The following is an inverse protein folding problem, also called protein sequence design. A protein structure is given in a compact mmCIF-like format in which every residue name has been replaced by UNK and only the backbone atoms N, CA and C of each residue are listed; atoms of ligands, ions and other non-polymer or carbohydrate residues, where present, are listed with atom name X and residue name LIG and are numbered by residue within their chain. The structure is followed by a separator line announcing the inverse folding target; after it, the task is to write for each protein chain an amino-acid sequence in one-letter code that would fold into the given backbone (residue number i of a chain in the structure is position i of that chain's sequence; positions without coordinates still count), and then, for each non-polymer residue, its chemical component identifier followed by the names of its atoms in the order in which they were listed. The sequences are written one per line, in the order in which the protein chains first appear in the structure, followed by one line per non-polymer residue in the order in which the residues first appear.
data_IF_827351696464
#
_entry.id   IF_827351696464
#
_cell.length_a   1.000
_cell.length_b   1.000
_cell.length_c   1.000
_cell.angle_alpha   90.00
_cell.angle_beta   90.00
_cell.angle_gamma   90.00
#
_symmetry.space_group_name_H-M   'P 1'
#
loop_
_entity.id
_entity.type
_entity.pdbx_description
1 polymer ?
#
# COMPACT_ATOMS: atom_id res chain seq x y z
N UNK A 1 -15.38 -55.35 26.50
CA UNK A 1 -13.90 -55.44 25.40
C UNK A 1 -14.50 -53.67 24.48
N UNK A 2 -15.57 -53.28 24.30
CA UNK A 2 -16.11 -52.25 23.71
C UNK A 2 -15.59 -51.09 24.42
N UNK A 3 -16.10 -51.09 25.57
CA UNK A 3 -15.62 -49.53 26.41
C UNK A 3 -14.30 -49.70 27.02
N UNK A 4 -13.71 -50.56 26.90
CA UNK A 4 -12.27 -50.27 27.20
C UNK A 4 -11.02 -49.84 25.79
N UNK A 5 -11.82 -49.98 24.88
CA UNK A 5 -11.01 -49.35 22.81
C UNK A 5 -11.59 -48.26 23.00
N UNK A 6 -13.06 -47.59 23.46
CA UNK A 6 -13.70 -46.14 23.18
C UNK A 6 -12.23 -45.46 23.74
N UNK A 7 -12.27 -46.03 25.27
CA UNK A 7 -11.52 -44.90 26.21
C UNK A 7 -10.11 -44.62 25.78
N UNK A 8 -8.95 -45.50 25.00
CA UNK A 8 -8.40 -45.40 24.67
C UNK A 8 -7.77 -44.71 23.48
N UNK A 9 -9.11 -44.51 22.57
CA UNK A 9 -9.31 -44.08 21.22
C UNK A 9 -9.45 -43.16 22.03
N UNK A 10 -10.20 -42.18 22.95
CA UNK A 10 -9.92 -41.09 23.39
C UNK A 10 -8.64 -40.13 23.83
N UNK A 11 -8.16 -41.06 24.51
CA UNK A 11 -6.64 -41.02 24.66
C UNK A 11 -5.67 -40.81 24.01
N UNK A 12 -5.74 -41.18 22.71
CA UNK A 12 -4.72 -41.19 21.63
C UNK A 12 -4.91 -39.70 20.89
N UNK A 13 -6.51 -39.77 20.73
CA UNK A 13 -6.99 -38.08 20.11
C UNK A 13 -6.62 -36.96 20.73
N UNK A 14 -6.73 -36.86 22.57
CA UNK A 14 -6.48 -36.03 23.11
C UNK A 14 -4.83 -35.83 23.23
N UNK A 15 -4.16 -36.77 23.48
CA UNK A 15 -2.76 -36.89 22.97
C UNK A 15 -2.11 -36.04 21.94
N UNK A 16 -2.69 -36.42 21.05
CA UNK A 16 -2.35 -35.87 19.35
C UNK A 16 -2.39 -34.42 20.17
N UNK A 17 -3.73 -33.88 20.20
CA UNK A 17 -3.85 -32.81 20.26
C UNK A 17 -2.82 -31.66 21.25
N UNK A 18 -2.48 -32.43 22.66
CA UNK A 18 -1.69 -31.90 23.22
C UNK A 18 -0.34 -31.86 22.72
N UNK A 19 -0.04 -33.01 22.02
CA UNK A 19 1.61 -33.28 21.63
C UNK A 19 1.81 -31.93 20.08
N UNK A 20 0.55 -31.65 19.36
CA UNK A 20 0.48 -30.92 18.56
C UNK A 20 0.55 -29.29 19.03
N UNK A 21 0.29 -28.93 19.81
CA UNK A 21 -0.11 -27.10 20.47
C UNK A 21 1.22 -27.36 21.35
N UNK A 22 2.37 -28.39 21.90
CA UNK A 22 3.56 -28.67 22.71
C UNK A 22 4.41 -28.12 21.32
N UNK A 23 4.23 -28.53 20.39
CA UNK A 23 5.25 -28.23 18.63
C UNK A 23 5.57 -26.49 18.66
N UNK A 24 3.92 -26.16 18.41
CA UNK A 24 4.05 -25.21 17.96
C UNK A 24 4.49 -23.84 18.95
N UNK A 25 4.11 -24.08 20.25
CA UNK A 25 5.03 -23.17 21.59
C UNK A 25 6.96 -23.43 20.81
N UNK A 26 6.78 -24.83 20.69
CA UNK A 26 8.65 -25.14 21.12
C UNK A 26 8.86 -24.09 19.78
N UNK A 27 8.44 -24.33 18.92
CA UNK A 27 9.04 -23.48 17.22
C UNK A 27 8.77 -21.86 17.67
N UNK A 28 7.64 -21.46 18.12
CA UNK A 28 7.50 -20.08 18.50
C UNK A 28 8.71 -19.64 19.33
N UNK A 29 9.13 -20.51 20.21
CA UNK A 29 9.81 -19.90 21.66
C UNK A 29 11.61 -20.08 20.71
N UNK A 30 11.90 -20.47 19.87
CA UNK A 30 13.09 -19.72 19.09
C UNK A 30 12.81 -18.84 18.59
N UNK A 31 12.03 -18.00 18.52
CA UNK A 31 12.55 -16.37 18.11
C UNK A 31 12.59 -16.00 19.32
N UNK A 32 13.77 -15.56 19.18
CA UNK A 32 13.92 -14.70 20.68
C UNK A 32 14.67 -13.19 20.18
N UNK A 33 14.65 -12.01 21.46
CA UNK A 33 15.04 -10.91 21.32
C UNK A 33 16.82 -10.94 21.36
N UNK A 34 17.37 -11.94 20.95
CA UNK A 34 18.65 -11.63 20.82
C UNK A 34 19.13 -11.66 19.29
N UNK A 35 18.34 -12.64 18.88
CA UNK A 35 18.53 -13.08 17.42
C UNK A 35 17.68 -11.72 16.47
N UNK A 36 16.48 -11.36 16.99
CA UNK A 36 15.89 -10.18 16.26
C UNK A 36 16.88 -8.96 16.45
N UNK A 37 17.55 -8.76 17.46
CA UNK A 37 18.63 -8.21 17.46
C UNK A 37 19.06 -8.25 16.77
N UNK A 38 20.26 -9.15 16.98
CA UNK A 38 21.12 -9.41 15.49
C UNK A 38 20.89 -8.68 14.48
N UNK A 39 19.85 -9.78 14.17
CA UNK A 39 19.44 -9.18 12.95
C UNK A 39 18.97 -7.73 12.57
N UNK A 40 18.41 -7.39 13.20
CA UNK A 40 18.14 -5.94 13.27
C UNK A 40 19.74 -4.75 13.36
N UNK A 41 20.19 -4.96 13.65
CA UNK A 41 21.42 -3.98 14.15
C UNK A 41 22.57 -4.62 12.59
N UNK A 42 22.36 -5.07 11.74
CA UNK A 42 22.98 -5.87 10.78
C UNK A 42 22.09 -4.75 9.76
N UNK A 43 20.42 -5.26 9.87
CA UNK A 43 19.62 -4.33 8.57
C UNK A 43 19.69 -3.01 8.84
N UNK A 44 19.40 -2.50 9.91
CA UNK A 44 19.78 -1.19 9.98
C UNK A 44 20.81 -0.67 10.19
N UNK A 45 22.00 -1.31 9.75
CA UNK A 45 23.41 -0.65 9.70
C UNK A 45 23.29 0.93 9.48
N UNK A 46 24.55 1.57 8.84
CA UNK A 46 24.72 2.45 7.98
C UNK A 46 25.20 2.01 6.54
N UNK A 47 25.88 0.81 6.40
CA UNK A 47 26.24 0.21 5.61
C UNK A 47 25.34 -0.31 4.42
N UNK A 48 23.92 0.05 5.31
CA UNK A 48 23.00 -0.30 4.23
C UNK A 48 22.04 1.11 4.14
N UNK A 49 22.78 2.35 4.10
CA UNK A 49 22.83 3.51 3.36
C UNK A 49 21.52 3.70 3.67
N UNK A 50 20.40 3.61 4.92
CA UNK A 50 18.82 3.62 5.01
C UNK A 50 18.00 3.03 4.40
N UNK A 51 18.57 2.52 3.36
CA UNK A 51 17.74 1.24 2.47
C UNK A 51 16.94 2.08 1.22
N UNK A 52 17.30 3.41 0.60
CA UNK A 52 15.83 4.51 0.02
C UNK A 52 15.80 3.52 -1.24
N UNK A 53 15.01 3.53 -1.58
CA UNK A 53 14.11 2.63 -2.98
C UNK A 53 14.61 3.05 -4.56
N UNK A 54 15.67 2.18 -4.55
CA UNK A 54 16.08 1.71 -6.20
C UNK A 54 17.66 2.68 -5.87
N UNK A 55 17.88 2.57 -4.64
CA UNK A 55 19.57 2.99 -4.27
C UNK A 55 20.26 1.77 -4.04
N UNK A 56 21.88 1.97 -3.68
CA UNK A 56 22.54 0.95 -3.39
C UNK A 56 22.51 0.51 -2.22
N UNK A 57 22.11 1.21 -1.28
CA UNK A 57 21.50 0.65 0.02
C UNK A 57 20.88 -0.36 0.29
N UNK A 58 19.45 -0.07 -0.71
CA UNK A 58 18.24 -1.12 -0.82
C UNK A 58 18.73 -2.43 -1.94
N UNK A 59 20.01 -2.35 -2.34
CA UNK A 59 20.36 -3.18 -3.20
C UNK A 59 21.25 -4.12 -2.17
N UNK A 60 21.49 -4.05 -1.38
CA UNK A 60 22.30 -4.55 -0.40
C UNK A 60 21.37 -5.53 0.53
N UNK A 61 20.28 -4.65 0.85
CA UNK A 61 19.22 -4.88 2.09
C UNK A 61 18.51 -6.45 0.82
N UNK A 62 18.21 -6.29 -0.45
CA UNK A 62 17.77 -7.28 -0.96
C UNK A 62 18.71 -8.31 -1.29
N UNK A 63 19.78 -7.95 -1.45
CA UNK A 63 20.95 -9.29 -1.44
C UNK A 63 21.12 -10.27 -0.25
N UNK A 64 21.28 -9.49 1.22
CA UNK A 64 20.90 -9.52 2.24
C UNK A 64 19.66 -10.70 2.93
N UNK A 65 18.78 -10.16 2.22
CA UNK A 65 17.10 -10.95 2.69
C UNK A 65 17.11 -12.63 1.80
N UNK A 66 17.92 -12.34 0.48
CA UNK A 66 18.11 -13.30 -0.02
C UNK A 66 18.83 -14.47 0.35
N UNK A 67 20.54 -14.16 0.44
CA UNK A 67 20.96 -14.58 1.36
C UNK A 67 20.48 -15.19 2.80
N UNK A 68 19.74 -14.69 3.30
CA UNK A 68 19.27 -15.14 4.38
C UNK A 68 18.17 -16.24 4.64
N UNK A 69 17.43 -16.38 3.22
CA UNK A 69 16.51 -17.15 3.09
C UNK A 69 17.44 -18.76 2.36
N UNK A 70 18.24 -18.24 1.70
CA UNK A 70 19.27 -19.22 1.28
C UNK A 70 19.89 -19.84 2.05
N UNK A 71 20.43 -19.28 2.97
CA UNK A 71 21.17 -20.32 4.10
C UNK A 71 20.47 -20.54 4.89
N UNK A 72 18.77 -20.74 5.25
CA UNK A 72 17.91 -21.02 5.67
C UNK A 72 17.41 -22.66 4.58
N UNK A 73 17.79 -22.51 3.80
CA UNK A 73 17.63 -23.57 2.87
C UNK A 73 16.07 -23.45 2.42
N UNK A 74 15.31 -22.06 2.43
CA UNK A 74 14.23 -22.03 2.54
C UNK A 74 13.98 -21.21 1.03
N UNK A 75 12.93 -22.01 0.00
CA UNK A 75 12.97 -21.49 -1.93
C UNK A 75 12.60 -20.42 -1.90
N UNK A 76 12.94 -19.97 -3.09
CA UNK A 76 12.66 -18.42 -3.60
C UNK A 76 10.79 -18.90 -4.00
N UNK A 77 10.08 -17.75 -4.09
CA UNK A 77 8.80 -18.15 -3.93
C UNK A 77 8.42 -18.31 -5.77
N UNK A 78 9.15 -17.43 -6.50
CA UNK A 78 8.72 -17.69 -8.06
C UNK A 78 8.78 -19.27 -8.66
N UNK A 79 8.62 -19.66 -9.24
CA UNK A 79 8.60 -20.96 -9.95
C UNK A 79 9.71 -20.93 -10.77
N UNK A 80 10.58 -19.98 -11.29
CA UNK A 80 12.11 -20.19 -11.64
C UNK A 80 12.89 -20.05 -10.83
N UNK A 81 12.91 -20.11 -9.49
CA UNK A 81 13.89 -19.94 -8.53
C UNK A 81 14.40 -18.68 -8.16
N UNK A 82 14.03 -17.71 -8.92
CA UNK A 82 14.68 -16.72 -8.36
C UNK A 82 13.64 -15.69 -6.67
N UNK A 83 14.00 -14.99 -6.45
CA UNK A 83 13.66 -14.67 -5.13
C UNK A 83 13.28 -12.79 -5.42
N UNK A 84 14.02 -12.78 -6.84
CA UNK A 84 13.92 -11.29 -6.73
C UNK A 84 12.26 -10.82 -7.62
N UNK A 85 11.10 -10.24 -7.11
CA UNK A 85 10.23 -9.70 -8.18
C UNK A 85 10.46 -8.23 -8.49
N UNK A 86 11.04 -8.05 -10.15
CA UNK A 86 11.18 -6.89 -10.42
C UNK A 86 10.17 -5.73 -10.43
N UNK A 87 10.10 -4.72 -9.78
CA UNK A 87 9.41 -3.97 -9.48
C UNK A 87 9.84 -2.64 -10.63
N UNK A 88 9.08 -2.63 -11.74
CA UNK A 88 9.16 -1.48 -12.79
C UNK A 88 8.81 -0.66 -11.82
N UNK A 89 10.29 0.47 -12.49
CA UNK A 89 9.68 1.90 -11.60
C UNK A 89 10.54 2.87 -12.44
N UNK A 90 9.83 4.52 -12.53
CA UNK A 90 10.39 5.39 -12.81
C UNK A 90 10.59 6.71 -11.97
N UNK A 91 11.50 7.43 -12.16
CA UNK A 91 11.83 8.32 -11.08
C UNK A 91 10.99 9.62 -12.04
N UNK A 92 9.99 10.32 -11.78
CA UNK A 92 9.14 11.77 -12.51
C UNK A 92 9.68 12.83 -11.97
N UNK A 93 9.79 13.92 -12.81
CA UNK A 93 10.10 15.34 -12.51
C UNK A 93 8.58 16.17 -12.65
N UNK A 94 8.51 17.59 -11.66
CA UNK A 94 7.24 17.71 -12.17
C UNK A 94 6.84 18.16 -13.53
N UNK A 95 5.71 17.69 -14.37
CA UNK A 95 5.79 17.76 -15.49
C UNK A 95 5.31 18.93 -15.96
N UNK A 96 6.12 19.14 -17.65
CA UNK A 96 5.76 20.77 -17.77
C UNK A 96 4.56 20.86 -19.28
N UNK A 97 3.47 21.37 -18.23
CA UNK A 97 2.27 21.68 -18.79
C UNK A 97 2.00 23.08 -19.41
N UNK A 98 1.66 22.65 -20.37
CA UNK A 98 0.63 24.04 -21.07
C UNK A 98 -0.71 23.78 -21.25
N UNK A 99 -1.86 24.84 -21.09
CA UNK A 99 -3.56 24.19 -21.49
C UNK A 99 -3.50 25.80 -21.71
N UNK A 100 -4.49 25.79 -23.00
CA UNK A 100 -5.54 26.45 -23.70
C UNK A 100 -6.36 26.03 -23.63
N UNK A 101 -7.67 27.05 -23.25
CA UNK A 101 -8.90 27.11 -23.53
C UNK A 101 -9.60 27.69 -24.25
N UNK A 102 -9.95 27.57 -25.37
CA UNK A 102 -10.79 28.57 -26.60
C UNK A 102 -9.35 29.13 -26.91
N UNK A 103 -9.03 30.13 -26.33
CA UNK A 103 -8.17 31.20 -26.51
C UNK A 103 -7.44 31.52 -26.14
N UNK A 104 -7.74 31.54 -24.46
CA UNK A 104 -7.03 32.03 -23.44
C UNK A 104 -6.00 30.79 -22.84
N UNK A 105 -4.62 31.16 -23.13
CA UNK A 105 -3.62 29.93 -22.38
C UNK A 105 -3.75 30.18 -20.75
N UNK A 106 -3.46 28.87 -19.71
CA UNK A 106 -3.57 29.30 -18.70
C UNK A 106 -2.08 28.62 -17.97
N UNK A 107 -1.39 29.24 -16.90
CA UNK A 107 -0.12 28.97 -16.34
C UNK A 107 -0.19 27.83 -15.59
N UNK A 108 0.89 27.01 -15.01
CA UNK A 108 1.24 26.15 -14.10
C UNK A 108 1.65 27.06 -13.07
N UNK A 109 0.92 26.49 -11.84
CA UNK A 109 1.33 27.16 -10.46
C UNK A 109 0.64 28.26 -9.88
N UNK A 110 -0.17 28.79 -11.27
CA UNK A 110 -0.83 30.32 -11.20
C UNK A 110 -2.56 29.47 -11.59
N UNK A 111 -3.04 29.23 -12.17
CA UNK A 111 -4.07 28.71 -12.51
C UNK A 111 -4.36 27.29 -12.48
N UNK A 112 -3.28 25.95 -12.33
CA UNK A 112 -3.55 25.00 -12.58
C UNK A 112 -2.37 24.13 -11.75
N UNK A 113 -2.45 22.88 -11.31
CA UNK A 113 -1.24 22.11 -10.79
C UNK A 113 -1.76 20.58 -11.90
N UNK A 114 -1.21 19.73 -12.26
CA UNK A 114 -1.28 18.64 -12.38
C UNK A 114 -1.19 17.80 -11.12
N UNK A 115 -2.00 16.56 -11.16
CA UNK A 115 -2.19 15.86 -10.02
C UNK A 115 -1.98 14.25 -10.18
N UNK A 116 -1.89 13.77 -11.42
CA UNK A 116 -1.51 13.07 -11.54
C UNK A 116 0.10 12.81 -12.49
N UNK A 117 1.04 11.53 -12.57
CA UNK A 117 1.73 11.37 -12.88
C UNK A 117 1.51 10.41 -14.33
N UNK A 118 2.06 10.81 -15.45
CA UNK A 118 1.69 10.64 -16.83
C UNK A 118 2.47 10.38 -18.06
N UNK A 119 2.03 10.28 -18.58
CA UNK A 119 2.99 10.25 -20.25
C UNK A 119 2.61 11.52 -21.14
N UNK A 120 3.95 11.95 -21.37
CA UNK A 120 3.64 12.83 -22.33
C UNK A 120 2.98 12.91 -23.17
N UNK A 121 1.68 13.65 -23.56
CA UNK A 121 0.81 13.70 -24.59
C UNK A 121 0.39 15.20 -24.97
N UNK A 122 -0.07 15.25 -26.24
CA UNK A 122 -1.06 16.21 -26.53
C UNK A 122 -1.96 15.72 -26.69
N UNK A 123 -3.16 16.82 -26.18
CA UNK A 123 -4.86 16.59 -26.08
C UNK A 123 -5.36 17.91 -26.56
N UNK A 124 -6.42 17.62 -27.45
CA UNK A 124 -6.79 18.59 -27.99
C UNK A 124 -8.50 17.93 -28.47
N UNK A 125 -9.50 18.41 -27.18
CA UNK A 125 -10.58 18.18 -27.46
C UNK A 125 -11.76 18.82 -27.37
N UNK A 126 -12.95 18.61 -28.09
CA UNK A 126 -14.45 19.16 -27.28
C UNK A 126 -15.18 18.40 -26.74
N UNK A 127 -14.92 17.69 -26.38
CA UNK A 127 -16.02 16.37 -25.88
C UNK A 127 -15.24 16.65 -24.38
N UNK A 128 -15.87 17.49 -23.87
CA UNK A 128 -16.19 18.16 -22.04
C UNK A 128 -17.25 17.78 -21.37
N UNK A 129 -17.31 17.36 -20.33
CA UNK A 129 -18.48 16.84 -19.62
C UNK A 129 -18.33 17.33 -18.60
N UNK A 130 -19.38 18.19 -17.94
CA UNK A 130 -19.75 18.81 -16.58
C UNK A 130 -20.37 17.77 -15.64
N UNK A 131 -19.62 17.14 -14.83
CA UNK A 131 -20.39 16.22 -14.09
C UNK A 131 -20.95 16.51 -12.05
N UNK A 132 -20.95 17.99 -12.24
CA UNK A 132 -21.69 18.61 -10.74
C UNK A 132 -20.14 18.14 -9.65
N UNK A 133 -20.84 17.85 -8.83
CA UNK A 133 -19.86 17.11 -7.64
C UNK A 133 -18.31 16.26 -8.06
N UNK A 134 -19.16 14.98 -9.43
CA UNK A 134 -18.17 13.90 -9.63
C UNK A 134 -18.17 12.95 -8.54
N UNK A 135 -19.26 12.91 -8.31
CA UNK A 135 -19.79 11.66 -7.17
C UNK A 135 -20.25 10.62 -7.90
N UNK A 136 -19.96 9.27 -7.51
CA UNK A 136 -20.62 8.24 -7.90
C UNK A 136 -20.97 7.16 -6.97
N UNK A 137 -21.97 7.18 -6.56
CA UNK A 137 -22.25 6.60 -4.84
C UNK A 137 -23.54 6.25 -4.58
N UNK A 138 -23.80 5.11 -4.22
CA UNK A 138 -25.50 4.25 -3.91
C UNK A 138 -26.78 5.64 -3.85
N UNK A 139 -26.08 6.72 -2.80
CA UNK A 139 -27.46 7.93 -2.64
C UNK A 139 -27.37 8.99 -3.94
N UNK A 140 -26.33 9.13 -4.82
CA UNK A 140 -26.57 10.08 -5.41
C UNK A 140 -25.14 9.81 -6.37
N UNK A 141 -24.95 10.15 -7.78
CA UNK A 141 -24.76 9.83 -8.81
C UNK A 141 -24.82 10.95 -10.01
N UNK A 142 -23.74 11.52 -10.05
CA UNK A 142 -23.62 12.64 -11.03
C UNK A 142 -23.03 12.33 -12.26
N UNK A 143 -22.92 11.35 -12.56
CA UNK A 143 -22.85 10.56 -13.93
C UNK A 143 -23.60 8.99 -14.73
N UNK A 144 -25.29 9.35 -13.87
CA UNK A 144 -26.28 8.66 -14.37
C UNK A 144 -26.25 9.77 -15.58
N UNK A 145 -26.53 8.31 -16.64
CA UNK A 145 -26.72 8.57 -18.12
C UNK A 145 -25.81 9.08 -18.75
N UNK A 146 -24.59 9.49 -18.42
CA UNK A 146 -23.70 9.98 -18.80
C UNK A 146 -22.16 9.40 -19.52
N UNK A 147 -22.04 9.55 -20.78
CA UNK A 147 -20.92 8.85 -21.10
C UNK A 147 -19.50 9.58 -21.08
N UNK A 148 -18.73 9.20 -20.21
CA UNK A 148 -17.59 10.01 -20.20
C UNK A 148 -16.22 9.47 -20.76
N UNK A 149 -16.45 8.38 -21.36
CA UNK A 149 -15.34 7.51 -22.33
C UNK A 149 -14.42 8.48 -22.81
N UNK A 150 -13.24 8.50 -23.12
CA UNK A 150 -12.57 9.17 -23.74
C UNK A 150 -12.35 10.49 -23.54
N UNK A 151 -13.50 11.34 -22.61
CA UNK A 151 -13.67 12.48 -22.73
C UNK A 151 -13.04 13.57 -21.77
N UNK A 152 -13.10 14.83 -21.46
CA UNK A 152 -12.63 15.61 -20.47
C UNK A 152 -13.55 15.57 -19.61
N UNK A 153 -13.23 15.16 -18.19
CA UNK A 153 -14.37 15.57 -16.96
C UNK A 153 -13.73 16.70 -16.50
N UNK A 154 -14.95 17.53 -16.17
CA UNK A 154 -14.97 18.91 -15.36
C UNK A 154 -15.97 18.57 -14.16
N UNK A 155 -15.42 18.45 -12.85
CA UNK A 155 -15.55 18.32 -11.34
C UNK A 155 -15.73 19.51 -10.52
N UNK A 156 -16.55 20.33 -9.62
CA UNK A 156 -16.11 20.83 -8.87
C UNK A 156 -16.14 20.05 -7.13
N UNK A 157 -16.04 20.87 -6.08
CA UNK A 157 -14.99 20.38 -4.80
C UNK A 157 -16.70 20.26 -4.14
N UNK A 158 -16.77 19.62 -3.04
CA UNK A 158 -17.36 19.15 -2.17
C UNK A 158 -18.56 18.44 -2.81
N UNK A 159 -20.06 18.30 -1.82
CA UNK A 159 -21.13 17.32 -2.12
C UNK A 159 -22.10 17.78 -2.08
N UNK A 160 -23.60 16.90 -2.66
CA UNK A 160 -24.80 17.26 -2.44
C UNK A 160 -25.18 18.22 -0.86
N UNK A 161 -26.22 18.80 -0.57
CA UNK A 161 -26.52 19.07 0.91
C UNK A 161 -28.39 18.82 0.62
N UNK A 162 -28.95 18.21 1.91
CA UNK A 162 -30.27 18.06 2.11
C UNK A 162 -30.72 19.58 2.12
N UNK A 163 -32.27 19.81 2.15
CA UNK A 163 -32.83 20.82 2.24
C UNK A 163 -32.92 21.42 4.02
N UNK A 164 -32.28 20.75 5.01
CA UNK A 164 -32.06 20.66 5.89
C UNK A 164 -30.77 21.43 6.37
N UNK A 165 -29.98 21.49 5.32
CA UNK A 165 -28.34 21.22 5.23
C UNK A 165 -27.51 20.57 5.64
N UNK A 166 -28.26 19.26 6.02
CA UNK A 166 -26.97 18.41 6.53
C UNK A 166 -26.51 17.69 4.96
N UNK A 167 -25.26 16.94 4.91
CA UNK A 167 -24.35 16.34 3.78
C UNK A 167 -25.49 15.16 3.47
N UNK A 168 -26.30 14.76 1.99
CA UNK A 168 -26.75 13.58 1.84
C UNK A 168 -25.77 12.55 1.87
N UNK A 169 -24.57 12.61 1.41
CA UNK A 169 -23.85 11.40 1.98
C UNK A 169 -23.58 10.61 3.34
N UNK A 170 -23.72 11.55 3.86
CA UNK A 170 -23.33 11.47 5.70
C UNK A 170 -24.82 11.28 6.30
N UNK A 171 -25.72 11.76 5.74
CA UNK A 171 -26.79 12.16 6.50
C UNK A 171 -27.42 13.17 7.97
N UNK A 172 -25.72 14.05 7.81
CA UNK A 172 -25.88 14.55 9.16
C UNK A 172 -24.90 15.90 9.07
N UNK A 173 -24.74 16.98 9.37
CA UNK A 173 -23.36 17.99 9.56
C UNK A 173 -22.25 17.76 8.96
N UNK A 174 -21.64 16.19 9.13
CA UNK A 174 -20.37 15.84 9.01
C UNK A 174 -20.31 16.23 7.26
N UNK A 175 -19.03 16.00 6.89
CA UNK A 175 -19.19 15.68 6.01
C UNK A 175 -18.20 14.69 5.37
N UNK A 176 -18.51 13.76 4.29
CA UNK A 176 -18.59 12.23 3.78
C UNK A 176 -16.98 12.21 3.11
N UNK A 177 -16.84 11.14 2.71
CA UNK A 177 -15.35 10.66 1.74
C UNK A 177 -15.00 12.23 0.42
N UNK A 178 -16.14 12.33 0.73
CA UNK A 178 -16.55 12.93 -1.11
C UNK A 178 -16.19 14.71 -0.59
N UNK A 179 -16.25 14.87 0.72
CA UNK A 179 -15.95 16.43 0.44
C UNK A 179 -14.46 16.37 1.37
N UNK A 180 -13.85 15.06 1.88
CA UNK A 180 -12.93 15.10 3.02
C UNK A 180 -11.15 15.22 2.18
N UNK A 181 -11.18 16.64 2.08
CA UNK A 181 -10.06 17.07 1.80
C UNK A 181 -9.19 16.12 0.86
N UNK A 182 -7.88 15.63 0.59
CA UNK A 182 -7.32 14.63 -0.34
C UNK A 182 -7.73 13.56 -0.50
N UNK A 183 -8.75 12.71 0.23
CA UNK A 183 -10.04 11.61 -0.17
C UNK A 183 -10.52 11.91 -1.18
N UNK A 184 -11.41 13.04 -0.79
CA UNK A 184 -12.83 13.91 -1.88
C UNK A 184 -11.81 13.69 -3.23
N UNK A 185 -10.43 14.52 -3.56
CA UNK A 185 -9.99 14.57 -4.42
C UNK A 185 -9.35 13.09 -5.48
N UNK A 186 -8.88 12.55 -4.66
CA UNK A 186 -8.81 10.79 -5.01
C UNK A 186 -10.02 10.39 -5.19
N UNK A 187 -11.05 10.15 -4.55
CA UNK A 187 -12.16 9.72 -4.93
C UNK A 187 -12.98 9.68 -6.06
N UNK A 188 -12.94 11.41 -6.13
CA UNK A 188 -13.80 11.77 -7.75
C UNK A 188 -12.84 11.44 -8.52
N UNK A 189 -11.34 11.35 -8.61
CA UNK A 189 -10.61 11.52 -9.75
C UNK A 189 -10.73 9.87 -10.34
N UNK A 190 -10.74 8.98 -9.31
CA UNK A 190 -10.61 7.08 -9.58
C UNK A 190 -11.98 7.35 -10.08
N UNK A 191 -13.21 8.04 -9.67
CA UNK A 191 -14.04 7.66 -9.99
C UNK A 191 -14.20 8.02 -11.96
N UNK A 192 -13.82 8.94 -12.22
CA UNK A 192 -13.60 9.89 -13.26
C UNK A 192 -12.39 8.60 -13.98
N UNK A 193 -11.59 8.05 -13.78
CA UNK A 193 -10.87 7.14 -14.03
C UNK A 193 -11.58 5.88 -14.76
N UNK A 194 -12.26 4.84 -13.46
CA UNK A 194 -12.69 3.69 -13.37
C UNK A 194 -13.84 3.96 -14.96
N UNK A 195 -14.38 5.49 -15.35
CA UNK A 195 -15.68 5.63 -16.15
C UNK A 195 -14.67 5.94 -17.21
N UNK A 196 -13.59 5.80 -17.79
CA UNK A 196 -12.93 5.98 -18.61
C UNK A 196 -12.72 6.92 -19.17
N UNK A 197 -12.76 8.01 -18.30
CA UNK A 197 -12.20 9.47 -18.65
C UNK A 197 -11.05 9.84 -19.55
N UNK A 198 -10.61 10.89 -20.56
CA UNK A 198 -9.38 11.20 -20.60
C UNK A 198 -8.51 11.37 -19.79
N UNK A 199 -9.15 13.00 -19.15
CA UNK A 199 -8.39 14.01 -18.21
C UNK A 199 -9.53 14.35 -17.55
N UNK A 200 -9.65 15.04 -16.08
CA UNK A 200 -10.14 15.00 -15.10
C UNK A 200 -9.54 16.46 -14.56
N UNK A 201 -10.61 17.33 -14.56
CA UNK A 201 -10.49 18.87 -13.96
C UNK A 201 -11.11 18.87 -12.57
N UNK A 202 -10.67 19.10 -11.33
CA UNK A 202 -11.51 19.31 -9.91
C UNK A 202 -10.62 20.82 -9.86
N UNK A 203 -12.18 21.45 -10.25
CA UNK A 203 -12.74 23.14 -9.64
C UNK A 203 -12.52 23.14 -7.73
N UNK A 204 -10.99 23.14 -7.14
CA UNK A 204 -10.86 23.71 -6.15
C UNK A 204 -10.09 24.73 -5.87
N UNK A 205 -9.90 25.72 -5.27
CA UNK A 205 -9.56 27.13 -5.41
C UNK A 205 -8.39 26.85 -4.11
N UNK A 206 -9.45 26.68 -2.97
CA UNK A 206 -8.34 26.26 -1.70
C UNK A 206 -7.70 25.34 -1.84
N UNK A 207 -7.95 24.20 -2.31
CA UNK A 207 -6.79 23.08 -2.61
C UNK A 207 -5.93 23.22 -3.02
N UNK A 208 -5.78 23.84 -4.70
CA UNK A 208 -5.15 24.47 -5.60
C UNK A 208 -4.24 25.45 -5.03
N UNK A 209 -4.70 26.52 -4.28
CA UNK A 209 -3.87 27.44 -3.40
C UNK A 209 -2.47 26.77 -2.51
N UNK A 210 -3.29 25.93 -1.71
CA UNK A 210 -2.42 25.09 -0.86
C UNK A 210 -1.10 24.24 -1.69
N UNK A 211 -1.65 23.71 -2.29
CA UNK A 211 -0.77 22.65 -3.01
C UNK A 211 -0.21 23.43 -3.77
N UNK A 212 -0.34 24.19 -5.11
CA UNK A 212 0.36 24.93 -5.84
C UNK A 212 1.65 25.67 -5.34
N UNK A 213 1.55 26.47 -4.39
CA UNK A 213 2.01 26.53 -2.88
C UNK A 213 3.73 26.17 -2.10
N UNK A 214 3.07 24.77 -1.89
CA UNK A 214 3.60 23.91 -1.56
C UNK A 214 4.74 23.03 -2.71
N UNK A 215 3.92 22.59 -4.06
CA UNK A 215 5.12 22.36 -4.79
C UNK A 215 5.70 22.81 -5.57
N UNK A 216 5.57 24.50 -5.80
CA UNK A 216 5.97 25.57 -6.27
C UNK A 216 7.51 25.59 -5.30
N UNK A 217 7.01 25.90 -4.16
CA UNK A 217 8.29 25.86 -3.15
C UNK A 217 9.20 24.79 -3.13
N UNK A 218 8.65 23.66 -3.14
CA UNK A 218 9.45 22.35 -3.33
C UNK A 218 10.57 22.10 -4.91
N UNK A 219 9.53 22.55 -6.00
CA UNK A 219 10.35 22.55 -7.12
C UNK A 219 12.00 23.77 -7.09
N UNK A 220 11.28 24.74 -6.23
CA UNK A 220 12.37 25.69 -6.14
C UNK A 220 13.33 25.81 -5.19
N UNK A 221 13.50 24.44 -4.29
CA UNK A 221 14.08 24.29 -3.84
C UNK A 221 15.19 22.79 -4.31
N UNK A 222 14.66 23.01 -5.29
CA UNK A 222 15.27 21.19 -6.16
C UNK A 222 15.06 20.32 -6.06
N UNK A 223 13.17 20.00 -6.18
CA UNK A 223 12.16 19.35 -5.67
C UNK A 223 12.83 17.89 -5.99
N UNK A 224 12.36 17.03 -5.19
CA UNK A 224 12.63 15.52 -5.26
C UNK A 224 11.82 15.21 -6.19
N UNK A 225 12.50 14.61 -7.20
CA UNK A 225 11.12 13.53 -7.89
C UNK A 225 10.36 12.73 -7.36
N UNK A 226 9.16 12.35 -7.94
CA UNK A 226 8.26 10.98 -7.26
C UNK A 226 8.93 9.74 -8.04
N UNK A 227 9.04 9.30 -7.26
CA UNK A 227 8.78 7.50 -7.90
C UNK A 227 7.26 7.11 -7.87
N UNK A 228 7.25 6.29 -9.12
CA UNK A 228 5.95 5.68 -9.94
C UNK A 228 6.36 4.45 -10.73
N UNK A 229 5.08 3.60 -11.00
CA UNK A 229 5.09 2.68 -11.72
C UNK A 229 5.25 3.13 -12.69
N UNK A 230 6.29 1.73 -13.69
CA UNK A 230 6.13 2.50 -14.86
C UNK A 230 5.34 1.11 -15.51
N UNK A 231 4.18 1.30 -15.54
CA UNK A 231 2.83 0.32 -16.21
C UNK A 231 2.51 0.48 -17.21
N UNK A 232 2.08 -0.09 -18.17
CA UNK A 232 1.60 0.01 -19.49
C UNK A 232 0.06 0.15 -19.20
N UNK A 233 -0.47 1.20 -18.56
CA UNK A 233 -1.97 1.66 -18.36
C UNK A 233 -2.24 2.99 -19.06
N UNK A 234 -3.29 3.35 -19.79
CA UNK A 234 -3.49 4.28 -20.51
C UNK A 234 -3.69 5.68 -19.38
N UNK A 235 -2.82 6.56 -19.04
CA UNK A 235 -3.05 7.43 -18.38
C UNK A 235 -4.25 8.08 -18.38
N UNK A 236 -5.02 9.12 -16.94
CA UNK A 236 -6.27 9.62 -17.03
C UNK A 236 -5.17 11.24 -16.46
N UNK A 237 -4.92 12.24 -17.06
CA UNK A 237 -4.66 13.14 -16.93
C UNK A 237 -5.52 13.73 -15.81
N UNK A 238 -4.85 14.67 -14.38
CA UNK A 238 -5.61 14.73 -13.71
C UNK A 238 -5.34 15.95 -13.01
N UNK A 239 -6.05 17.37 -13.11
CA UNK A 239 -5.95 18.78 -12.72
C UNK A 239 -6.40 19.51 -11.82
N UNK A 240 -5.88 20.09 -11.06
CA UNK A 240 -6.69 20.77 -9.86
C UNK A 240 -6.35 22.07 -10.04
N UNK A 241 -7.28 23.05 -10.18
CA UNK A 241 -7.68 23.68 -10.58
C UNK A 241 -8.25 25.26 -10.28
N UNK A 242 -7.51 26.53 -10.54
CA UNK A 242 -8.48 28.01 -9.40
C UNK A 242 -9.50 27.83 -9.79
N UNK A 243 -10.64 28.97 -9.13
CA UNK A 243 -11.43 29.47 -9.31
C UNK A 243 -11.67 30.10 -11.03
N UNK A 244 -10.79 30.97 -11.19
CA UNK A 244 -10.34 31.58 -12.68
C UNK A 244 -10.45 30.75 -13.61
N UNK A 245 -10.02 29.81 -13.38
CA UNK A 245 -9.61 29.23 -14.25
C UNK A 245 -10.80 28.04 -14.64
N UNK A 246 -10.94 27.67 -13.36
CA UNK A 246 -12.73 26.69 -13.28
C UNK A 246 -13.79 27.37 -14.26
N UNK A 247 -14.09 29.20 -13.93
CA UNK A 247 -14.77 29.90 -14.33
C UNK A 247 -15.16 29.86 -16.18
N UNK A 248 -14.17 29.68 -16.48
CA UNK A 248 -13.42 29.45 -18.11
C UNK A 248 -14.23 27.86 -18.71
N UNK A 249 -13.58 26.87 -17.79
CA UNK A 249 -13.67 25.59 -18.00
C UNK A 249 -15.67 25.21 -18.09
N UNK A 250 -16.25 25.45 -17.35
CA UNK A 250 -17.24 26.08 -16.48
C UNK A 250 -18.42 26.47 -18.30
N UNK A 251 -17.74 27.07 -19.03
CA UNK A 251 -18.28 27.67 -20.20
C UNK A 251 -17.64 27.69 -21.76
N UNK A 252 -16.49 26.53 -21.66
CA UNK A 252 -15.96 26.41 -23.03
C UNK A 252 -16.63 25.62 -23.73
N UNK A 253 -15.64 25.84 -25.14
CA UNK A 253 -16.10 24.19 -26.27
C UNK A 253 -15.02 23.59 -26.25
N UNK A 254 -13.59 23.93 -25.93
CA UNK A 254 -12.34 23.60 -26.81
C UNK A 254 -11.25 24.12 -25.66
N UNK A 255 -10.84 22.15 -25.64
CA UNK A 255 -9.46 22.25 -24.27
C UNK A 255 -8.20 21.93 -25.51
N UNK A 256 -7.05 22.67 -24.81
CA UNK A 256 -5.61 21.73 -25.61
C UNK A 256 -4.80 21.92 -24.22
N UNK A 257 -4.36 20.61 -24.58
CA UNK A 257 -3.11 20.39 -22.93
C UNK A 257 -2.22 19.70 -23.90
N UNK A 258 -0.90 20.43 -23.58
CA UNK A 258 0.33 19.91 -24.28
C UNK A 258 1.32 19.06 -22.62
N UNK A 259 1.28 18.18 -22.39
CA UNK A 259 1.34 17.64 -21.46
C UNK A 259 3.00 16.98 -21.97
N UNK A 260 4.53 17.52 -21.33
CA UNK A 260 5.65 16.73 -21.18
C UNK A 260 6.17 16.49 -19.98
N UNK A 261 6.02 14.76 -19.67
CA UNK A 261 6.80 14.35 -18.45
C UNK A 261 8.34 13.64 -19.33
N UNK A 262 9.26 14.55 -18.31
CA UNK A 262 10.70 13.85 -17.97
C UNK A 262 10.59 12.97 -16.97
N UNK A 263 10.57 11.53 -17.57
CA UNK A 263 10.81 10.26 -16.29
C UNK A 263 12.39 9.90 -17.04
N UNK A 264 13.00 9.21 -16.17
CA UNK A 264 14.12 7.92 -15.47
C UNK A 264 13.81 6.70 -14.81
N UNK A 265 14.08 5.54 -15.76
CA UNK A 265 14.12 3.97 -15.32
C UNK A 265 14.84 4.03 -14.21
N UNK A 266 13.78 3.33 -12.90
CA UNK A 266 14.73 3.12 -11.71
C UNK A 266 14.09 1.28 -11.69
N UNK A 267 15.45 0.81 -11.17
CA UNK A 267 15.53 -0.79 -10.63
C UNK A 267 14.81 -0.89 -9.69
N UNK A 268 13.72 -1.55 -8.92
CA UNK A 268 13.71 -1.79 -7.69
C UNK A 268 13.07 -3.47 -7.48
N UNK A 269 13.14 -3.76 -6.63
CA UNK A 269 12.53 -5.70 -5.87
C UNK A 269 11.71 -5.62 -5.11
N UNK A 270 10.30 -6.50 -5.03
CA UNK A 270 10.48 -6.55 -3.73
C UNK A 270 11.27 -8.58 -3.98
N UNK A 271 11.25 -9.19 -2.46
CA UNK A 271 12.21 -10.46 -2.25
C UNK A 271 10.62 -11.20 -1.73
N UNK A 272 10.68 -12.28 -2.28
CA UNK A 272 9.79 -13.98 -1.82
C UNK A 272 10.35 -15.17 -1.64
N UNK A 273 9.96 -15.59 -0.61
CA UNK A 273 11.03 -16.72 -0.04
C UNK A 273 9.28 -17.98 -0.28
N UNK A 274 9.07 -18.82 0.07
CA UNK A 274 8.51 -19.58 0.18
C UNK A 274 8.56 -20.99 1.21
N UNK A 275 7.80 -21.20 1.86
CA UNK A 275 7.42 -22.85 2.39
C UNK A 275 6.17 -23.26 2.12
N UNK A 276 6.40 -24.23 1.12
CA UNK A 276 5.62 -24.95 0.87
C UNK A 276 4.86 -25.51 1.78
N UNK A 277 3.06 -25.84 1.49
CA UNK A 277 2.28 -26.46 2.48
C UNK A 277 2.31 -28.27 2.26
N UNK A 278 1.95 -28.75 3.02
CA UNK A 278 1.77 -30.12 3.15
C UNK A 278 0.63 -30.65 2.83
N UNK A 279 -0.07 -29.74 2.84
CA UNK A 279 -1.63 -30.77 2.73
C UNK A 279 -2.71 -29.83 1.69
N UNK A 280 -2.22 -28.35 1.65
CA UNK A 280 -2.82 -27.46 0.59
C UNK A 280 -1.74 -26.61 0.14
N UNK A 281 -1.16 -27.05 -0.90
CA UNK A 281 0.14 -26.33 -1.62
C UNK A 281 0.33 -24.97 -1.90
N UNK A 282 -1.58 -25.18 -2.97
CA UNK A 282 -2.11 -24.12 -3.52
C UNK A 282 -3.01 -23.01 -2.48
N UNK A 283 -3.55 -23.52 -1.79
CA UNK A 283 -3.48 -21.98 -0.58
C UNK A 283 -2.60 -21.15 0.32
N UNK A 284 -2.59 -19.83 0.24
CA UNK A 284 -1.43 -18.95 0.23
C UNK A 284 -1.20 -18.40 1.49
N UNK A 285 -0.69 -18.25 2.42
CA UNK A 285 -0.31 -17.28 3.44
C UNK A 285 0.30 -16.54 3.33
N UNK A 286 0.55 -15.15 3.22
CA UNK A 286 1.48 -14.04 2.91
C UNK A 286 1.86 -13.50 4.55
N UNK A 287 2.93 -13.33 4.70
CA UNK A 287 3.83 -12.77 6.07
C UNK A 287 4.62 -11.18 4.94
N UNK A 288 4.15 -10.23 5.26
CA UNK A 288 4.36 -8.65 4.48
C UNK A 288 5.14 -8.38 5.53
N UNK A 289 6.03 -7.68 5.03
CA UNK A 289 7.26 -5.86 5.63
C UNK A 289 7.17 -5.23 5.16
N UNK A 290 8.23 -4.48 4.21
CA UNK A 290 8.78 -3.14 3.69
C UNK A 290 9.97 -3.34 4.36
N UNK A 291 10.99 -3.35 2.94
CA UNK A 291 12.37 -3.56 2.83
C UNK A 291 13.42 -2.23 2.70
N UNK A 292 12.14 -0.96 2.38
CA UNK A 292 13.29 0.15 2.18
C UNK A 292 13.02 1.00 3.06
N UNK A 293 13.47 2.09 2.98
CA UNK A 293 13.64 3.37 4.23
C UNK A 293 13.65 4.71 3.68
N UNK A 294 13.75 5.51 4.28
CA UNK A 294 13.79 7.06 3.32
C UNK A 294 15.41 7.31 3.19
N UNK A 295 16.50 6.85 3.54
CA UNK A 295 17.52 6.62 2.70
C UNK A 295 18.56 7.64 3.68
N UNK A 296 19.50 8.21 2.65
CA UNK A 296 20.32 9.30 3.36
C UNK A 296 19.68 10.59 3.08
N UNK A 297 20.37 11.53 3.74
CA UNK A 297 19.72 13.20 3.50
C UNK A 297 20.80 14.37 4.71
N UNK A 298 21.10 14.93 3.59
CA UNK A 298 22.40 15.47 4.28
C UNK A 298 23.31 15.39 4.76
N UNK A 299 23.70 13.81 3.82
CA UNK A 299 25.15 12.98 4.85
C UNK A 299 24.77 12.83 6.36
N UNK A 300 23.17 12.70 6.37
CA UNK A 300 23.33 11.67 7.52
C UNK A 300 22.29 10.30 7.21
N UNK A 301 22.65 9.53 7.89
CA UNK A 301 21.98 7.90 7.57
C UNK A 301 20.44 7.97 8.49
N UNK A 302 19.34 7.56 8.12
CA UNK A 302 18.38 7.21 8.08
C UNK A 302 18.25 5.92 8.33
N UNK A 303 18.84 5.14 9.49
CA UNK A 303 18.95 3.80 9.47
C UNK A 303 17.43 2.83 9.28
N UNK A 304 16.18 3.42 9.80
CA UNK A 304 14.69 2.61 9.68
C UNK A 304 14.93 1.25 10.65
N UNK A 305 15.63 1.45 11.34
CA UNK A 305 15.43 0.43 12.44
C UNK A 305 13.47 -0.03 13.02
N UNK A 306 13.26 0.68 13.57
CA UNK A 306 11.69 0.11 13.17
C UNK A 306 10.73 0.54 12.41
N UNK A 307 10.85 1.15 11.62
CA UNK A 307 10.39 1.59 10.18
C UNK A 307 11.10 1.24 9.02
N UNK A 308 10.93 0.29 8.01
CA UNK A 308 10.57 -1.30 8.70
C UNK A 308 11.40 -2.38 8.81
N UNK A 309 12.48 -2.03 9.34
CA UNK A 309 13.57 -3.13 9.88
C UNK A 309 13.13 -4.11 11.03
N UNK A 310 12.51 -3.98 11.32
CA UNK A 310 11.61 -4.35 12.75
C UNK A 310 10.27 -5.39 12.41
N UNK A 311 9.35 -4.93 11.21
CA UNK A 311 9.29 -6.35 11.03
C UNK A 311 9.62 -7.11 9.59
N UNK A 312 10.61 -6.78 8.76
CA UNK A 312 11.41 -6.80 8.07
C UNK A 312 12.05 -8.31 8.79
N UNK A 313 12.86 -8.08 9.94
CA UNK A 313 13.85 -9.00 10.44
C UNK A 313 12.53 -10.22 11.59
N UNK A 314 11.70 -9.33 12.07
CA UNK A 314 10.43 -10.54 12.54
C UNK A 314 10.20 -11.75 11.60
N UNK A 315 9.90 -11.49 10.00
CA UNK A 315 9.66 -12.10 9.09
C UNK A 315 10.63 -13.24 8.99
N UNK A 316 12.12 -13.05 9.02
CA UNK A 316 13.19 -13.46 8.91
C UNK A 316 12.98 -14.32 10.36
N UNK A 317 12.79 -14.55 11.24
CA UNK A 317 12.59 -14.89 12.65
C UNK A 317 11.34 -16.28 12.22
N UNK A 318 10.57 -15.59 11.75
CA UNK A 318 9.48 -16.58 11.70
C UNK A 318 9.51 -17.47 10.52
N UNK A 319 10.19 -17.02 9.56
CA UNK A 319 10.53 -18.12 8.60
C UNK A 319 11.59 -19.01 9.19
N UNK A 320 12.79 -18.66 10.01
CA UNK A 320 13.47 -20.22 10.80
C UNK A 320 12.75 -20.96 11.25
N UNK A 321 11.37 -20.08 12.40
CA UNK A 321 11.28 -21.12 13.35
C UNK A 321 10.34 -22.33 12.05
N UNK A 322 9.43 -21.45 10.65
CA UNK A 322 8.35 -22.71 10.44
C UNK A 322 9.23 -23.55 9.27
N UNK A 323 10.78 -23.31 9.18
CA UNK A 323 11.36 -23.82 8.52
C UNK A 323 12.20 -25.12 9.33
N UNK A 324 12.60 -24.64 11.11
CA UNK A 324 12.46 -25.74 11.48
C UNK A 324 11.19 -26.98 11.77
N UNK A 325 10.10 -26.17 11.89
CA UNK A 325 9.28 -27.10 12.08
C UNK A 325 8.72 -27.98 10.35
N UNK A 326 8.99 -28.07 9.75
CA UNK A 326 9.06 -28.07 8.30
C UNK A 326 10.12 -29.20 8.41
N UNK A 327 11.38 -29.50 9.06
CA UNK A 327 12.27 -30.36 8.84
C UNK A 327 12.16 -31.41 10.06
N UNK A 328 11.47 -31.12 10.86
CA UNK A 328 10.64 -31.79 12.43
C UNK A 328 9.48 -32.66 11.54
N UNK A 329 8.57 -32.66 10.02
CA UNK A 329 7.79 -33.20 9.53
C UNK A 329 6.48 -32.83 9.97
N UNK A 330 6.64 -31.28 10.82
CA UNK A 330 5.50 -29.83 11.34
C UNK A 330 5.16 -28.50 10.39
N UNK A 331 5.65 -29.15 9.28
CA UNK A 331 5.70 -27.62 8.57
C UNK A 331 3.99 -27.31 8.33
N UNK A 332 3.78 -25.99 8.08
CA UNK A 332 2.45 -25.54 7.72
C UNK A 332 1.45 -26.34 6.39
N UNK A 333 0.23 -26.36 6.95
CA UNK A 333 -0.28 -27.11 6.01
C UNK A 333 -1.02 -26.24 4.60
N UNK A 334 -1.20 -25.03 4.63
CA UNK A 334 -0.71 -23.95 3.25
C UNK A 334 0.25 -23.60 3.13
N UNK A 335 0.71 -22.91 2.07
CA UNK A 335 1.95 -22.68 1.68
C UNK A 335 2.21 -21.04 2.38
N UNK A 336 3.15 -21.05 2.80
CA UNK A 336 3.79 -19.63 3.12
C UNK A 336 4.58 -18.67 2.18
N UNK A 337 4.30 -17.61 2.43
CA UNK A 337 5.41 -16.69 1.42
C UNK A 337 5.39 -15.65 2.46
N UNK A 338 7.16 -15.41 2.29
CA UNK A 338 8.03 -14.27 3.23
C UNK A 338 7.74 -13.34 2.05
N UNK A 339 7.38 -12.24 1.95
CA UNK A 339 7.27 -10.74 1.10
C UNK A 339 7.69 -9.62 1.55
N UNK A 340 8.91 -9.21 0.86
CA UNK A 340 9.54 -7.88 1.34
C UNK A 340 9.34 -6.95 0.33
N UNK A 341 8.30 -6.07 0.36
CA UNK A 341 7.96 -5.14 -0.27
C UNK A 341 9.13 -3.79 -0.73
N UNK A 342 8.95 -3.50 -1.62
CA UNK A 342 9.74 -2.30 -1.99
C UNK A 342 8.84 -1.11 -2.28
N UNK A 343 9.52 0.35 -2.01
CA UNK A 343 8.70 1.57 -2.18
C UNK A 343 8.19 1.88 -1.47
N UNK A 344 7.94 1.08 -0.50
CA UNK A 344 6.44 1.62 0.62
C UNK A 344 6.68 3.07 0.56
N UNK A 345 7.60 3.70 1.02
CA UNK A 345 8.14 5.00 1.77
C UNK A 345 7.67 6.00 0.26
N UNK A 346 7.20 5.61 -0.66
CA UNK A 346 7.16 6.41 -2.10
C UNK A 346 5.61 6.03 -2.20
N UNK A 347 4.99 5.03 -1.77
CA UNK A 347 3.56 4.98 -1.76
C UNK A 347 3.23 3.58 -2.15
N UNK A 348 3.52 3.19 -1.74
CA UNK A 348 3.21 1.24 -1.37
C UNK A 348 3.68 0.87 -2.65
N UNK A 349 4.40 1.39 -3.73
CA UNK A 349 4.40 1.05 -5.03
C UNK A 349 4.78 -0.66 -5.58
N UNK A 350 5.91 -1.30 -4.18
CA UNK A 350 5.78 -2.66 -4.35
C UNK A 350 4.91 -3.81 -3.83
N UNK A 351 3.81 -3.41 -2.95
CA UNK A 351 2.99 -4.34 -2.92
C UNK A 351 2.01 -3.88 -3.52
N UNK A 352 1.33 -3.03 -4.80
CA UNK A 352 0.36 -2.34 -5.07
C UNK A 352 1.07 -3.16 -6.50
N UNK A 353 2.46 -3.13 -6.92
CA UNK A 353 2.76 -3.93 -8.42
C UNK A 353 2.85 -5.43 -8.16
N UNK A 354 2.79 -6.37 -6.68
CA UNK A 354 2.55 -7.54 -6.69
C UNK A 354 1.05 -7.39 -6.69
N UNK A 355 -0.10 -6.69 -6.30
CA UNK A 355 -1.37 -6.99 -6.13
C UNK A 355 -2.60 -6.61 -7.41
N UNK A 356 -2.06 -5.88 -8.10
CA UNK A 356 -2.55 -5.22 -9.08
C UNK A 356 -2.04 -5.23 -10.80
N UNK A 357 -0.89 -5.60 -10.52
CA UNK A 357 0.00 -6.20 -12.08
C UNK A 357 0.46 -7.05 -12.08
N UNK A 358 1.21 -8.15 -11.43
CA UNK A 358 2.01 -9.37 -11.18
C UNK A 358 2.38 -9.98 -9.97
N UNK A 359 1.17 -10.58 -9.48
CA UNK A 359 1.05 -11.11 -8.23
C UNK A 359 1.86 -12.68 -8.58
N UNK A 360 2.69 -13.13 -7.82
CA UNK A 360 3.95 -14.50 -7.70
C UNK A 360 2.91 -15.40 -7.74
N UNK A 361 1.75 -15.40 -7.17
CA UNK A 361 0.66 -16.43 -6.96
C UNK A 361 -0.09 -15.94 -6.91
N UNK A 362 -1.51 -16.42 -7.74
CA UNK A 362 -2.61 -16.15 -8.23
C UNK A 362 -4.05 -16.06 -6.66
N UNK A 363 -4.00 -14.49 -7.05
CA UNK A 363 -5.08 -13.67 -5.73
C UNK A 363 -5.91 -14.56 -5.31
N UNK A 364 -6.54 -15.30 -6.07
CA UNK A 364 -7.84 -15.83 -5.70
C UNK A 364 -7.28 -17.54 -4.67
N UNK A 365 -6.19 -17.85 -4.78
CA UNK A 365 -5.29 -18.80 -3.69
C UNK A 365 -4.88 -17.83 -2.25
N UNK A 366 -4.96 -16.47 -2.81
CA UNK A 366 -4.21 -16.16 -1.38
C UNK A 366 -5.25 -15.82 -0.31
N UNK A 367 -5.44 -16.65 0.99
CA UNK A 367 -6.26 -16.83 2.47
C UNK A 367 -6.25 -15.31 2.59
N UNK A 368 -4.83 -15.46 3.06
CA UNK A 368 -4.39 -14.05 3.94
C UNK A 368 -3.60 -13.33 3.44
N UNK A 369 -3.23 -12.31 3.94
CA UNK A 369 -2.29 -11.13 4.34
C UNK A 369 -2.25 -10.57 5.71
N UNK A 370 -0.71 -11.10 5.98
CA UNK A 370 -0.22 -10.67 7.39
C UNK A 370 0.93 -9.37 7.08
N UNK A 371 0.48 -8.20 7.49
CA UNK A 371 1.32 -7.08 7.35
C UNK A 371 2.01 -7.03 8.62
N UNK A 372 3.48 -6.47 8.60
CA UNK A 372 3.86 -6.34 9.89
C UNK A 372 5.09 -4.94 9.88
N UNK A 373 4.70 -4.13 10.77
CA UNK A 373 5.08 -3.03 9.87
C UNK A 373 5.42 -2.37 11.37
N UNK A 374 6.53 -1.43 12.07
CA UNK A 374 7.05 -0.58 13.36
C UNK A 374 6.19 -1.46 14.30
N UNK A 375 7.11 -2.57 14.96
CA UNK A 375 6.94 -3.18 16.21
C UNK A 375 7.54 -3.56 17.04
N UNK A 376 8.87 -2.45 16.86
CA UNK A 376 10.38 -2.18 17.25
C UNK A 376 10.23 -1.55 18.52
N UNK A 377 9.15 -0.29 18.82
CA UNK A 377 9.21 0.22 19.79
C UNK A 377 7.44 0.78 20.19
N UNK A 378 7.65 1.82 21.23
CA UNK A 378 5.92 2.23 21.80
C UNK A 378 6.00 3.47 20.99
N UNK A 379 4.24 3.20 20.31
CA UNK A 379 4.42 4.95 20.07
C UNK A 379 4.14 5.96 20.96
N UNK A 380 4.47 6.94 20.83
CA UNK A 380 4.81 8.18 21.52
C UNK A 380 3.57 8.82 21.94
N UNK A 381 2.99 8.55 20.91
CA UNK A 381 1.65 9.59 21.33
C UNK A 381 0.39 8.68 21.85
N UNK A 382 0.72 7.02 22.32
CA UNK A 382 -0.22 6.23 23.32
C UNK A 382 0.35 6.77 24.48
N UNK A 383 -0.46 7.39 24.94
CA UNK A 383 -0.31 8.19 26.92
C UNK A 383 -1.06 7.29 27.43
N UNK A 384 -1.46 5.98 27.26
CA UNK A 384 -2.40 5.05 28.10
C UNK A 384 -2.85 3.67 27.65
N UNK A 385 -3.03 2.44 28.93
CA UNK A 385 -2.92 1.48 28.15
C UNK A 385 -1.70 0.47 28.68
N UNK A 386 -1.26 -0.78 28.16
CA UNK A 386 -0.07 -1.28 28.42
C UNK A 386 1.03 -0.73 27.81
N UNK A 387 2.29 -1.05 27.89
CA UNK A 387 2.90 -1.01 27.41
C UNK A 387 3.41 -1.99 26.24
N UNK A 388 3.06 -3.42 26.69
CA UNK A 388 3.28 -4.66 25.45
C UNK A 388 1.88 -4.87 25.34
N UNK A 389 1.83 -4.14 23.52
CA UNK A 389 0.56 -4.08 23.08
C UNK A 389 1.19 -4.01 21.47
N UNK A 390 -0.15 -4.45 20.08
CA UNK A 390 0.10 -4.24 19.31
C UNK A 390 -0.94 -3.20 18.42
N UNK A 391 -0.88 -2.59 17.52
CA UNK A 391 -1.77 -1.79 16.64
C UNK A 391 -2.43 -3.07 16.01
N UNK A 392 -4.13 -3.41 15.85
CA UNK A 392 -4.50 -4.68 15.09
C UNK A 392 -5.45 -3.96 13.98
N UNK A 393 -4.55 -3.67 13.04
CA UNK A 393 -5.74 -2.67 11.98
C UNK A 393 -6.19 -3.77 10.38
N UNK A 394 -7.28 -3.01 10.35
CA UNK A 394 -7.98 -3.46 9.17
C UNK A 394 -8.45 -5.27 8.88
N UNK A 395 -8.65 -5.58 10.73
CA UNK A 395 -8.54 -7.05 10.47
C UNK A 395 -10.26 -7.78 10.61
N UNK A 396 -10.90 -6.77 10.76
CA UNK A 396 -12.22 -7.41 10.13
C UNK A 396 -13.26 -6.81 9.25
N UNK A 397 -11.95 -6.19 8.30
CA UNK A 397 -13.07 -5.34 7.28
C UNK A 397 -13.29 -5.67 6.17
N UNK A 398 -12.09 -7.37 5.76
CA UNK A 398 -12.80 -8.15 4.98
C UNK A 398 -13.06 -9.85 5.92
N UNK A 399 -12.54 -9.63 6.96
CA UNK A 399 -13.45 -11.52 7.58
C UNK A 399 -13.31 -11.26 9.27
N UNK A 400 -14.56 -11.23 9.56
CA UNK A 400 -14.76 -11.91 10.72
C UNK A 400 -14.28 -12.90 11.74
N UNK A 401 -14.08 -13.53 10.79
CA UNK A 401 -13.20 -14.98 11.45
C UNK A 401 -11.90 -14.68 11.16
N UNK A 402 -10.81 -13.63 10.50
CA UNK A 402 -9.79 -13.72 11.09
C UNK A 402 -9.61 -12.66 11.90
N UNK A 403 -10.67 -12.03 12.02
CA UNK A 403 -10.32 -10.98 13.40
C UNK A 403 -10.40 -12.00 14.69
N UNK A 404 -11.48 -12.39 14.54
CA UNK A 404 -11.76 -13.59 15.87
C UNK A 404 -10.32 -14.36 16.33
N UNK A 405 -9.77 -15.15 15.34
CA UNK A 405 -8.55 -16.09 14.93
C UNK A 405 -7.30 -15.36 15.74
N UNK A 406 -7.37 -14.06 15.58
CA UNK A 406 -6.32 -12.79 16.03
C UNK A 406 -6.64 -12.60 17.52
N UNK A 407 -7.57 -12.62 18.01
CA UNK A 407 -7.84 -12.72 19.24
C UNK A 407 -7.99 -13.97 20.28
N UNK A 408 -8.63 -14.41 19.75
CA UNK A 408 -8.07 -16.27 20.15
C UNK A 408 -6.63 -16.55 20.57
N UNK A 409 -5.65 -16.48 19.12
CA UNK A 409 -4.01 -16.53 19.27
C UNK A 409 -3.62 -15.74 20.26
N UNK A 410 -4.18 -14.19 20.05
CA UNK A 410 -3.47 -13.52 21.09
C UNK A 410 -3.90 -13.98 22.72
N UNK A 411 -4.93 -14.42 22.94
CA UNK A 411 -5.47 -14.90 23.94
C UNK A 411 -4.62 -16.10 25.04
N UNK A 412 -4.65 -16.97 23.68
CA UNK A 412 -3.91 -18.38 23.96
C UNK A 412 -2.49 -18.73 24.40
N UNK A 413 -1.84 -17.60 23.15
CA UNK A 413 -0.27 -17.41 23.43
C UNK A 413 0.58 -16.14 23.64
N UNK A 414 -0.05 -15.05 23.41
CA UNK A 414 1.36 -13.76 23.96
C UNK A 414 0.01 -12.81 24.99
N UNK A 415 -1.17 -12.98 25.10
CA UNK A 415 -1.85 -12.19 25.70
C UNK A 415 -1.58 -10.38 26.06
N UNK A 416 -0.80 -10.18 25.09
CA UNK A 416 -0.55 -8.72 24.38
C UNK A 416 -1.75 -7.41 24.38
N UNK A 417 -1.91 -6.74 24.51
CA UNK A 417 -3.32 -5.87 24.33
C UNK A 417 -3.31 -5.66 22.51
N UNK A 418 -4.46 -5.86 22.52
CA UNK A 418 -4.40 -5.18 21.12
C UNK A 418 -5.31 -4.18 21.00
N UNK A 419 -4.84 -3.15 20.15
CA UNK A 419 -5.26 -1.24 20.35
C UNK A 419 -6.19 -1.39 18.93
N UNK A 420 -7.19 -1.00 18.90
CA UNK A 420 -7.41 -1.11 17.07
C UNK A 420 -8.12 0.62 17.04
N UNK A 421 -6.76 1.51 17.93
CA UNK A 421 -7.18 2.66 17.67
C UNK A 421 -7.13 2.97 16.18
N UNK A 422 -7.17 2.44 15.18
CA UNK A 422 -6.16 2.83 13.32
C UNK A 422 -7.08 2.03 12.66
N UNK A 423 -8.00 0.93 13.17
CA UNK A 423 -8.76 -0.21 12.34
C UNK A 423 -9.71 0.42 11.64
N UNK A 424 -10.44 1.29 11.61
CA UNK A 424 -11.63 2.43 11.28
C UNK A 424 -10.91 3.54 10.31
N UNK A 425 -9.45 3.11 10.47
CA UNK A 425 -8.65 4.85 9.26
C UNK A 425 -8.78 4.29 7.66
#
# INVERSE_FOLDING_TARGET
MKLKITLLLFILIANQNISQSQNQETYASSITAEELKEKLYTYASDEFEGRETGTKGQKIAIEYLKNSYTDLGIAAAKADGDYFQNVPLVLVETPKVSITIDTTSFEYYQDFISITDAKSSLINSSDIVLVGYGIKDALYNDYKDMDVTNKIVVAIAGEPKNEDGTYLMSGTDEISKWSNGRQAMRSKQNTAKELGAKAFFLINDAMFKRYSNYYKARDERGGESNLALDVNEEPMYGFLVSEAMGAVLLKTNTIEIDFEQVSKPITSENVAAMIKGSEKPDEYIILSAHLDHVGMHDGEVFNGADDDGSGTVAILEIAEAFKAAQENGQGPKRSVIFLHVTGEEKGLLGSQYYTDYDPIVPLAQTVSNLNIDMIGRTDPKRTEGKRNYIYLIGSDKLSTDLHKLSEEMNTKYTNIELDYTYNDE
#
